data_IF_898081501629
#
_entry.id   IF_898081501629
#
_cell.length_a   1.000
_cell.length_b   1.000
_cell.length_c   1.000
_cell.angle_alpha   90.00
_cell.angle_beta   90.00
_cell.angle_gamma   90.00
#
_symmetry.space_group_name_H-M   'P 1'
#
loop_
_entity.id
_entity.type
_entity.pdbx_description
1 polymer ?
#
# COMPACT_ATOMS: atom_id res chain seq x y z
N UNK A 1 -3.02 14.40 -29.63
CA UNK A 1 -2.91 13.42 -29.31
C UNK A 1 -4.28 12.66 -28.97
N UNK A 2 -4.82 11.08 -29.57
CA UNK A 2 -6.07 10.74 -29.09
C UNK A 2 -5.50 9.90 -27.47
N UNK A 3 -5.89 10.16 -26.42
CA UNK A 3 -6.04 9.25 -25.14
C UNK A 3 -5.80 8.23 -25.57
N UNK A 4 -4.66 7.66 -24.64
CA UNK A 4 -3.96 6.27 -24.93
C UNK A 4 -5.59 5.70 -24.09
N UNK A 5 -6.03 4.87 -24.42
CA UNK A 5 -7.50 3.99 -23.99
C UNK A 5 -7.03 3.42 -22.87
N UNK A 6 -6.85 4.01 -21.38
CA UNK A 6 -6.58 3.13 -20.81
C UNK A 6 -7.21 2.09 -19.81
N UNK A 7 -6.69 0.88 -20.13
CA UNK A 7 -7.05 -0.23 -20.07
C UNK A 7 -6.91 -0.71 -18.33
N UNK A 8 -7.50 -1.18 -17.18
CA UNK A 8 -7.60 -1.86 -16.14
C UNK A 8 -7.52 -3.21 -16.35
N UNK A 9 -6.58 -4.32 -15.71
CA UNK A 9 -6.45 -5.47 -15.90
C UNK A 9 -6.20 -6.10 -14.28
N UNK A 10 -7.22 -6.54 -14.00
CA UNK A 10 -7.35 -6.89 -12.50
C UNK A 10 -6.29 -7.31 -11.69
N UNK A 11 -5.79 -8.57 -12.52
CA UNK A 11 -4.76 -9.56 -11.69
C UNK A 11 -3.15 -8.92 -11.72
N UNK A 12 -3.33 -7.49 -12.24
CA UNK A 12 -1.98 -6.54 -12.28
C UNK A 12 -2.40 -5.36 -10.83
N UNK A 13 -3.92 -5.07 -10.52
CA UNK A 13 -4.08 -4.47 -9.17
C UNK A 13 -3.73 -6.06 -8.08
N UNK A 14 -4.00 -7.20 -8.14
CA UNK A 14 -3.94 -7.82 -6.96
C UNK A 14 -2.74 -7.90 -6.74
N UNK A 15 -1.62 -8.31 -8.29
CA UNK A 15 -0.10 -8.30 -7.65
C UNK A 15 0.38 -6.63 -7.38
N UNK A 16 0.11 -5.80 -7.74
CA UNK A 16 0.16 -4.55 -7.17
C UNK A 16 -0.30 -4.13 -5.31
N UNK A 17 -1.19 -4.50 -5.40
CA UNK A 17 -1.83 -5.18 -3.84
C UNK A 17 -0.88 -5.83 -2.82
N UNK A 18 -0.01 -7.02 -3.44
CA UNK A 18 0.40 -8.02 -3.07
C UNK A 18 1.91 -7.12 -2.96
N UNK A 19 2.14 -6.87 -3.61
CA UNK A 19 3.96 -5.95 -3.69
C UNK A 19 3.76 -4.85 -2.59
N UNK A 20 2.80 -3.93 -2.59
CA UNK A 20 2.79 -3.36 -1.23
C UNK A 20 2.21 -3.56 -0.23
N UNK A 21 2.09 -4.85 0.18
CA UNK A 21 2.06 -5.06 1.22
C UNK A 21 3.46 -6.19 1.74
N UNK A 22 4.56 -6.86 0.56
CA UNK A 22 5.44 -6.79 0.88
C UNK A 22 6.63 -5.56 1.11
N UNK A 23 6.58 -4.48 0.54
CA UNK A 23 7.07 -3.42 0.96
C UNK A 23 6.49 -2.53 2.06
N UNK A 24 5.31 -2.94 2.48
CA UNK A 24 4.46 -2.58 3.90
C UNK A 24 5.83 -3.15 5.02
N UNK A 25 5.60 -4.68 5.27
CA UNK A 25 6.53 -5.37 5.98
C UNK A 25 7.89 -5.22 6.09
N UNK A 26 8.26 -5.07 4.48
CA UNK A 26 9.71 -4.36 4.55
C UNK A 26 10.43 -3.24 5.71
N UNK A 27 9.49 -2.32 4.69
CA UNK A 27 9.45 -0.95 5.76
C UNK A 27 9.64 -0.86 7.04
N UNK A 28 8.22 -1.41 7.49
CA UNK A 28 7.96 -1.51 8.90
C UNK A 28 9.00 -2.29 9.33
N UNK A 29 9.46 -3.21 9.08
CA UNK A 29 10.44 -4.21 9.77
C UNK A 29 11.97 -3.09 9.86
N UNK A 30 12.59 -2.50 8.83
CA UNK A 30 14.10 -2.09 8.66
C UNK A 30 13.70 -0.66 9.68
N UNK A 31 12.79 0.05 9.62
CA UNK A 31 12.45 1.27 9.89
C UNK A 31 12.33 0.55 11.80
N UNK A 32 12.08 -0.18 12.22
CA UNK A 32 11.80 -0.65 13.43
C UNK A 32 13.34 -0.97 14.11
N UNK A 33 14.00 -1.58 13.50
CA UNK A 33 15.07 -2.39 13.53
C UNK A 33 15.95 -0.73 13.77
N UNK A 34 16.04 0.13 12.78
CA UNK A 34 16.99 1.37 12.78
C UNK A 34 16.36 2.56 13.92
N UNK A 35 15.02 2.45 14.35
CA UNK A 35 14.32 3.39 15.18
C UNK A 35 14.96 2.69 17.17
N UNK A 36 15.59 1.30 16.85
CA UNK A 36 15.97 0.93 18.19
C UNK A 36 17.52 0.82 18.02
N UNK A 37 18.15 0.87 16.89
CA UNK A 37 19.47 1.38 17.04
C UNK A 37 19.90 2.88 17.28
N UNK A 38 18.86 3.69 16.92
CA UNK A 38 18.90 4.81 17.21
C UNK A 38 18.66 5.24 19.05
N UNK A 39 17.68 4.53 19.25
CA UNK A 39 17.52 4.29 20.93
C UNK A 39 18.53 4.15 21.64
N UNK A 40 19.20 2.88 21.20
CA UNK A 40 20.19 2.36 22.18
C UNK A 40 21.49 3.11 22.38
N UNK A 41 21.64 3.93 20.71
CA UNK A 41 22.63 4.88 20.49
C UNK A 41 22.92 5.91 21.47
N UNK A 42 21.45 6.60 21.60
CA UNK A 42 20.75 7.73 22.40
C UNK A 42 21.24 7.30 23.83
N UNK A 43 21.47 6.21 24.35
CA UNK A 43 21.58 6.37 25.63
C UNK A 43 23.36 6.36 25.97
N UNK A 44 24.40 6.65 25.42
CA UNK A 44 25.35 6.98 25.14
C UNK A 44 25.67 8.74 25.55
N UNK A 45 24.92 9.52 24.71
CA UNK A 45 24.69 11.20 24.71
C UNK A 45 24.06 11.94 25.14
N UNK A 46 25.41 12.50 25.87
CA UNK A 46 25.28 13.90 26.97
C UNK A 46 25.13 14.82 25.92
N UNK A 47 24.13 15.79 26.57
CA UNK A 47 24.31 17.50 26.18
C UNK A 47 23.29 17.65 24.74
N UNK A 48 23.31 18.70 24.30
CA UNK A 48 22.25 19.47 23.26
C UNK A 48 22.21 18.19 22.31
N UNK A 49 23.13 17.19 21.31
CA UNK A 49 22.96 16.22 20.55
C UNK A 49 22.15 15.20 21.25
N UNK A 50 22.49 14.91 22.24
CA UNK A 50 21.46 13.86 22.82
C UNK A 50 20.22 13.49 22.77
N UNK A 51 19.71 15.22 23.60
CA UNK A 51 17.96 15.96 23.57
C UNK A 51 17.90 16.17 21.88
N UNK A 52 18.66 16.55 20.85
CA UNK A 52 17.97 16.38 19.24
C UNK A 52 17.55 15.70 19.18
N UNK A 53 18.25 14.03 19.71
CA UNK A 53 17.85 12.50 18.56
C UNK A 53 16.80 12.50 19.75
N UNK A 54 16.97 12.55 20.81
CA UNK A 54 15.98 12.04 21.05
C UNK A 54 14.07 12.17 21.34
N UNK A 55 14.19 13.75 20.83
CA UNK A 55 13.46 14.89 19.90
C UNK A 55 12.71 13.89 18.56
N UNK A 56 14.14 14.06 17.95
CA UNK A 56 14.24 13.13 16.44
C UNK A 56 13.71 11.73 16.50
N UNK A 57 13.55 11.05 17.36
CA UNK A 57 13.32 9.36 17.64
C UNK A 57 11.53 9.89 16.96
N UNK A 58 10.33 9.96 17.93
CA UNK A 58 9.36 9.98 17.86
C UNK A 58 8.99 10.91 16.38
N UNK A 59 9.33 11.66 15.68
CA UNK A 59 9.17 12.06 14.65
C UNK A 59 9.51 11.14 13.40
N UNK A 60 10.46 10.33 13.38
CA UNK A 60 10.64 9.19 12.76
C UNK A 60 9.66 8.18 12.80
N UNK A 61 9.35 7.67 14.60
CA UNK A 61 8.49 7.17 14.26
C UNK A 61 6.99 6.85 13.74
N UNK A 62 6.57 8.52 13.89
CA UNK A 62 5.43 8.94 12.97
C UNK A 62 5.69 8.86 11.63
N UNK A 63 6.98 9.05 10.87
CA UNK A 63 7.12 9.51 9.62
C UNK A 63 7.15 7.70 8.86
N UNK A 64 7.18 6.41 9.64
CA UNK A 64 7.00 5.52 9.79
C UNK A 64 5.91 4.90 9.47
N UNK A 65 5.49 5.65 10.37
CA UNK A 65 3.50 4.85 10.60
C UNK A 65 2.90 5.64 9.54
N UNK A 66 2.85 6.55 9.17
CA UNK A 66 2.01 7.22 7.67
C UNK A 66 2.70 6.45 6.64
N UNK A 67 3.96 6.48 6.58
CA UNK A 67 4.13 5.95 4.95
C UNK A 67 3.62 4.51 5.18
N UNK A 68 3.36 3.71 6.13
CA UNK A 68 2.96 2.16 6.27
C UNK A 68 1.53 1.68 6.30
N UNK A 69 0.70 2.93 6.66
CA UNK A 69 -0.47 3.30 7.25
C UNK A 69 -0.57 4.11 5.15
N UNK A 70 -0.46 4.43 4.57
CA UNK A 70 -0.67 4.91 3.39
C UNK A 70 0.01 3.52 2.32
N UNK A 71 0.26 2.96 2.84
CA UNK A 71 1.40 1.25 2.20
C UNK A 71 -0.50 0.67 1.91
N UNK A 72 -0.84 0.43 3.27
CA UNK A 72 -1.52 -0.48 3.71
C UNK A 72 -2.79 0.15 2.84
N UNK A 73 -3.43 1.39 3.00
CA UNK A 73 -4.61 2.08 2.61
C UNK A 73 -4.20 2.04 0.35
N UNK A 74 -3.28 1.97 0.01
CA UNK A 74 -3.28 1.67 -1.11
C UNK A 74 -3.12 0.12 -1.76
N UNK A 75 -2.49 -1.15 -0.83
CA UNK A 75 -2.72 -1.93 -0.89
C UNK A 75 -4.47 -2.29 -0.91
N UNK A 76 -5.11 -2.35 -0.14
CA UNK A 76 -6.43 -2.04 0.13
C UNK A 76 -7.55 -1.60 -0.83
N UNK A 77 -6.65 -0.37 -1.25
CA UNK A 77 -8.08 0.17 -2.64
C UNK A 77 -7.19 -0.54 -3.73
N UNK A 78 -6.26 -1.09 -3.60
CA UNK A 78 -6.00 -1.79 -5.74
C UNK A 78 -6.87 -2.98 -5.40
N UNK A 79 -6.84 -4.02 -4.24
CA UNK A 79 -7.87 -5.00 -3.96
C UNK A 79 -9.65 -4.43 -4.59
N UNK A 80 -9.73 -3.56 -3.95
CA UNK A 80 -11.21 -3.04 -4.06
C UNK A 80 -11.26 -2.75 -5.37
N UNK A 81 -10.37 -1.96 -5.71
CA UNK A 81 -10.98 -1.93 -7.47
C UNK A 81 -10.65 -3.26 -8.62
N UNK A 82 -9.38 -4.24 -7.91
CA UNK A 82 -9.66 -5.07 -9.11
C UNK A 82 -10.87 -6.54 -8.38
N UNK A 83 -11.28 -6.50 -7.33
CA UNK A 83 -12.56 -7.02 -7.18
C UNK A 83 -13.83 -6.11 -7.56
N UNK A 84 -13.97 -5.04 -7.84
CA UNK A 84 -15.02 -4.69 -7.97
C UNK A 84 -15.06 -4.78 -9.96
N UNK A 85 -14.12 -4.59 -10.69
CA UNK A 85 -14.03 -5.19 -11.94
C UNK A 85 -14.36 -6.77 -11.99
N UNK A 86 -13.81 -7.54 -11.49
CA UNK A 86 -13.99 -9.11 -11.56
C UNK A 86 -15.91 -8.92 -11.42
N UNK A 87 -16.69 -8.31 -10.41
CA UNK A 87 -17.93 -8.48 -10.69
C UNK A 87 -18.10 -8.01 -11.32
N UNK A 88 -18.29 -6.92 -12.13
CA UNK A 88 -18.75 -6.08 -13.10
C UNK A 88 -19.01 -6.82 -14.73
N UNK A 89 -17.16 -7.77 -14.99
CA UNK A 89 -17.29 -8.64 -15.99
C UNK A 89 -18.40 -9.99 -15.94
N UNK A 90 -18.22 -10.08 -14.66
CA UNK A 90 -19.31 -11.53 -14.31
C UNK A 90 -20.65 -11.00 -14.61
N UNK A 91 -21.19 -9.73 -13.95
CA UNK A 91 -22.71 -8.69 -14.11
C UNK A 91 -23.07 -8.93 -15.70
N UNK A 92 -22.10 -8.13 -15.99
CA UNK A 92 -22.08 -8.58 -17.72
C UNK A 92 -21.57 -9.53 -18.77
N UNK A 93 -21.02 -10.81 -18.39
CA UNK A 93 -21.46 -11.63 -18.61
C UNK A 93 -22.70 -12.69 -18.52
N UNK A 94 -22.80 -12.67 -17.29
CA UNK A 94 -25.05 -13.08 -17.06
C UNK A 94 -26.05 -12.54 -18.03
N UNK A 95 -25.82 -11.02 -18.14
CA UNK A 95 -26.68 -10.18 -18.88
C UNK A 95 -26.21 -10.81 -19.91
N UNK A 96 -25.40 -10.80 -20.87
CA UNK A 96 -25.62 -11.30 -21.87
C UNK A 96 -25.94 -12.95 -22.30
N UNK A 97 -25.34 -13.79 -21.79
CA UNK A 97 -25.87 -15.32 -21.62
C UNK A 97 -27.48 -14.98 -21.62
N UNK A 98 -28.07 -14.59 -20.47
CA UNK A 98 -29.34 -14.45 -19.90
C UNK A 98 -30.11 -13.33 -21.07
N UNK A 99 -30.04 -12.08 -22.01
CA UNK A 99 -30.57 -11.51 -23.09
C UNK A 99 -30.24 -11.69 -24.44
N UNK A 100 -28.99 -12.03 -24.49
CA UNK A 100 -27.94 -12.46 -25.81
C UNK A 100 -28.60 -13.49 -26.61
N UNK A 101 -29.14 -14.83 -25.97
CA UNK A 101 -29.91 -16.03 -26.34
C UNK A 101 -31.38 -15.52 -26.84
N UNK A 102 -31.43 -14.54 -26.57
CA UNK A 102 -33.10 -14.46 -26.34
C UNK A 102 -33.13 -13.98 -27.67
N UNK A 103 -32.06 -13.20 -28.54
CA UNK A 103 -32.34 -12.25 -29.62
C UNK A 103 -32.10 -13.30 -30.85
N UNK A 104 -31.44 -14.60 -30.60
CA UNK A 104 -31.15 -15.39 -31.42
C UNK A 104 -32.19 -16.72 -32.38
#
# INVERSE_FOLDING_TARGET
MPADKLSVVPADLHASADHLDMHHADITRKHAAANADIEDAALGWIGSSGAALKALIPVLKAQTKGLTDDLADHSYGFRTIGHNYYNMDEDQAEYIMKYGMRLR
#
